data_IF_622431512662
#
_entry.id   IF_622431512662
#
_cell.length_a   1.000
_cell.length_b   1.000
_cell.length_c   1.000
_cell.angle_alpha   90.00
_cell.angle_beta   90.00
_cell.angle_gamma   90.00
#
_symmetry.space_group_name_H-M   'P 1'
#
loop_
_entity.id
_entity.type
_entity.pdbx_description
1 polymer ?
#
# COMPACT_ATOMS: atom_id res chain seq x y z
N UNK A 1 -20.06 -18.92 4.65
CA UNK A 1 -18.90 -19.09 3.18
C UNK A 1 -19.23 -18.83 2.40
N UNK A 2 -20.50 -19.26 1.20
CA UNK A 2 -20.70 -18.86 -0.03
C UNK A 2 -20.76 -17.66 -0.40
N UNK A 3 -21.31 -16.73 0.37
CA UNK A 3 -21.88 -15.95 -0.11
C UNK A 3 -20.02 -14.76 0.20
N UNK A 4 -19.69 -14.88 0.81
CA UNK A 4 -18.13 -14.03 0.80
C UNK A 4 -17.52 -14.42 -0.42
N UNK A 5 -17.43 -16.12 -1.11
CA UNK A 5 -17.13 -16.05 -2.30
C UNK A 5 -17.85 -15.96 -3.48
N UNK A 6 -18.89 -15.94 -3.45
CA UNK A 6 -19.41 -15.11 -4.75
C UNK A 6 -19.61 -13.39 -4.69
N UNK A 7 -19.19 -12.32 -3.60
CA UNK A 7 -19.07 -11.60 -3.67
C UNK A 7 -17.32 -11.05 -4.07
N UNK A 8 -16.17 -12.02 -3.68
CA UNK A 8 -15.23 -11.90 -4.75
C UNK A 8 -15.06 -12.36 -6.00
N UNK A 9 -15.94 -13.11 -6.20
CA UNK A 9 -16.11 -13.43 -7.51
C UNK A 9 -17.05 -12.33 -8.55
N UNK A 10 -17.43 -11.56 -8.13
CA UNK A 10 -18.56 -10.82 -8.59
C UNK A 10 -17.08 -9.45 -8.60
N UNK A 11 -16.68 -9.33 -7.84
CA UNK A 11 -15.38 -7.95 -7.64
C UNK A 11 -14.33 -8.58 -8.79
N UNK A 12 -14.11 -9.88 -9.11
CA UNK A 12 -12.78 -10.13 -10.09
C UNK A 12 -13.41 -10.22 -11.17
N UNK A 13 -14.32 -10.28 -11.57
CA UNK A 13 -15.36 -10.26 -12.88
C UNK A 13 -15.76 -8.06 -13.46
N UNK A 14 -15.72 -8.08 -12.17
CA UNK A 14 -15.43 -6.17 -12.68
C UNK A 14 -14.69 -5.22 -12.77
N UNK A 15 -13.18 -6.34 -11.86
CA UNK A 15 -11.79 -5.86 -12.38
C UNK A 15 -11.76 -6.32 -13.47
N UNK A 16 -11.75 -7.56 -14.46
CA UNK A 16 -12.05 -7.38 -15.33
C UNK A 16 -12.36 -6.84 -17.02
N UNK A 17 -13.18 -6.30 -16.82
CA UNK A 17 -14.39 -5.29 -17.06
C UNK A 17 -13.71 -4.07 -17.19
N UNK A 18 -13.22 -3.34 -15.99
CA UNK A 18 -12.64 -1.97 -16.01
C UNK A 18 -10.88 -1.83 -16.02
N UNK A 19 -10.61 -1.24 -17.77
CA UNK A 19 -9.21 -1.30 -17.93
C UNK A 19 -8.54 -0.36 -17.34
N UNK A 20 -9.12 0.35 -16.26
CA UNK A 20 -8.02 1.12 -15.36
C UNK A 20 -8.00 0.71 -14.25
N UNK A 21 -8.98 -0.57 -13.80
CA UNK A 21 -8.34 -0.98 -12.26
C UNK A 21 -7.54 -2.50 -12.61
N UNK A 22 -7.51 -2.43 -14.02
CA UNK A 22 -6.20 -3.58 -14.56
C UNK A 22 -5.07 -2.58 -14.64
N UNK A 23 -4.98 -1.90 -15.23
CA UNK A 23 -3.85 -1.17 -14.94
C UNK A 23 -3.23 -0.59 -14.10
N UNK A 24 -3.80 -0.39 -13.21
CA UNK A 24 -3.41 -0.15 -11.55
C UNK A 24 -2.87 -1.34 -10.76
N UNK A 25 -3.62 -2.28 -11.40
CA UNK A 25 -3.16 -3.59 -11.00
C UNK A 25 -1.88 -4.50 -11.27
N UNK A 26 -1.82 -3.93 -12.32
CA UNK A 26 -0.49 -4.07 -12.80
C UNK A 26 1.01 -3.29 -12.91
N UNK A 27 -0.06 -1.93 -12.36
CA UNK A 27 1.37 -0.66 -12.16
C UNK A 27 2.62 -1.21 -11.46
N UNK A 28 2.80 -1.76 -10.15
CA UNK A 28 3.77 -2.45 -9.13
C UNK A 28 4.83 -2.98 -10.15
N UNK A 29 4.01 -3.62 -11.30
CA UNK A 29 5.38 -4.61 -11.99
C UNK A 29 5.64 -3.68 -13.31
N UNK A 30 5.06 -2.28 -13.64
CA UNK A 30 5.43 -1.85 -14.65
C UNK A 30 6.51 -1.28 -14.08
N UNK A 31 6.53 -0.32 -12.49
CA UNK A 31 7.11 0.06 -11.62
C UNK A 31 8.31 -0.42 -11.16
N UNK A 32 8.11 -2.08 -10.95
CA UNK A 32 9.51 -2.93 -10.85
C UNK A 32 10.35 -3.17 -11.86
N UNK A 33 9.83 -3.37 -13.25
CA UNK A 33 10.65 -3.44 -14.33
C UNK A 33 11.22 -1.93 -14.62
N UNK A 34 10.52 -0.79 -14.21
CA UNK A 34 11.34 0.26 -14.62
C UNK A 34 12.51 0.78 -13.76
N UNK A 35 11.97 0.45 -12.08
CA UNK A 35 13.20 0.78 -11.35
C UNK A 35 14.51 -0.17 -11.38
N UNK A 36 14.20 -1.88 -12.06
CA UNK A 36 15.20 -2.40 -12.35
C UNK A 36 16.19 -2.10 -13.41
N UNK A 37 15.33 -1.59 -14.67
CA UNK A 37 16.84 -1.72 -15.74
C UNK A 37 17.08 -0.13 -15.45
N UNK A 38 15.72 1.18 -15.41
CA UNK A 38 16.14 2.50 -15.00
C UNK A 38 17.42 2.90 -13.89
N UNK A 39 17.13 2.15 -12.82
CA UNK A 39 18.41 2.55 -11.64
C UNK A 39 19.59 2.43 -11.62
N UNK A 40 20.04 1.13 -12.46
CA UNK A 40 21.59 0.69 -13.22
C UNK A 40 22.07 1.16 -13.99
N UNK A 41 20.88 1.85 -14.68
CA UNK A 41 21.59 2.49 -16.24
C UNK A 41 21.71 4.11 -16.08
N UNK A 42 21.13 4.91 -15.14
CA UNK A 42 21.52 5.59 -14.48
C UNK A 42 22.80 5.88 -13.36
N UNK A 43 22.66 4.99 -12.66
CA UNK A 43 23.90 4.57 -11.77
C UNK A 43 25.27 5.04 -12.72
N UNK A 44 25.05 3.68 -14.12
CA UNK A 44 26.36 3.74 -14.92
C UNK A 44 26.80 5.11 -15.41
N UNK A 45 25.38 6.13 -16.05
CA UNK A 45 25.91 7.07 -16.43
C UNK A 45 26.30 8.50 -15.41
N UNK A 46 26.29 8.61 -14.63
CA UNK A 46 26.31 9.19 -13.52
C UNK A 46 27.78 8.91 -12.77
N UNK A 47 27.82 7.66 -12.73
CA UNK A 47 29.06 7.28 -12.75
C UNK A 47 30.51 7.71 -13.77
N UNK A 48 30.08 7.69 -14.30
CA UNK A 48 30.74 7.65 -15.91
C UNK A 48 31.55 9.38 -16.22
N UNK A 49 30.21 10.16 -15.65
CA UNK A 49 30.56 11.56 -15.55
C UNK A 49 31.09 12.58 -14.32
N UNK A 50 30.50 11.23 -13.29
CA UNK A 50 31.28 11.89 -11.74
C UNK A 50 32.67 11.48 -11.67
N UNK A 51 33.18 10.09 -11.99
CA UNK A 51 34.22 9.83 -11.70
C UNK A 51 34.41 8.91 -10.05
N UNK A 52 33.22 8.97 -9.64
CA UNK A 52 32.99 7.97 -8.44
C UNK A 52 32.47 6.60 -8.55
N UNK A 53 32.58 5.57 -7.84
CA UNK A 53 32.39 4.29 -7.90
C UNK A 53 30.85 3.95 -7.39
N UNK A 54 29.94 4.33 -6.40
CA UNK A 54 29.16 4.15 -5.88
C UNK A 54 28.10 5.41 -5.88
N UNK A 55 27.37 6.39 -6.37
CA UNK A 55 26.40 7.29 -6.20
C UNK A 55 25.21 6.57 -5.48
N UNK A 56 24.83 6.00 -6.38
CA UNK A 56 22.90 5.98 -5.96
C UNK A 56 22.73 4.76 -4.61
N UNK A 57 24.06 3.67 -4.55
CA UNK A 57 24.20 2.66 -4.05
C UNK A 57 23.22 2.80 -2.71
N UNK A 58 23.25 3.38 -1.75
CA UNK A 58 22.73 3.74 -0.27
C UNK A 58 20.95 4.11 -0.51
N UNK A 59 20.63 4.67 -1.85
CA UNK A 59 19.29 4.72 -2.28
C UNK A 59 18.62 3.47 -2.47
N UNK A 60 19.32 2.44 -2.76
CA UNK A 60 18.62 1.17 -3.55
C UNK A 60 17.98 -0.03 -2.70
N UNK A 61 18.01 0.67 -1.21
CA UNK A 61 16.96 0.23 -0.22
C UNK A 61 15.98 0.86 -0.38
N UNK A 62 15.58 2.33 -0.10
CA UNK A 62 14.64 3.48 -0.82
C UNK A 62 13.63 2.99 -1.54
N UNK A 63 14.40 2.73 -2.71
CA UNK A 63 13.52 2.42 -4.23
C UNK A 63 12.88 0.55 -3.38
N UNK A 64 13.50 -0.05 -3.59
CA UNK A 64 13.09 -1.39 -2.72
C UNK A 64 11.70 -1.12 -2.06
N UNK A 65 11.99 -0.47 -0.97
CA UNK A 65 10.76 0.23 0.09
C UNK A 65 9.83 0.33 -0.73
N UNK A 66 9.91 1.49 -1.54
CA UNK A 66 8.82 1.61 -2.49
C UNK A 66 7.87 1.08 -3.35
N UNK A 67 8.75 0.69 -3.71
CA UNK A 67 7.78 -1.11 -4.46
C UNK A 67 7.37 -2.01 -3.38
N UNK A 68 7.78 -2.18 -2.34
CA UNK A 68 7.23 -3.05 -1.15
C UNK A 68 5.83 -2.66 -0.43
N UNK A 69 5.80 -1.37 -0.29
CA UNK A 69 4.52 -0.22 -0.14
C UNK A 69 4.06 -0.42 -1.31
N UNK A 70 3.98 0.03 -2.35
CA UNK A 70 3.14 0.40 -3.30
C UNK A 70 2.85 -0.75 -3.52
N UNK A 71 3.26 -1.99 -4.36
CA UNK A 71 2.48 -3.05 -4.88
C UNK A 71 0.91 -3.45 -3.66
N UNK A 72 0.68 -3.47 -2.72
CA UNK A 72 -0.79 -4.09 -1.75
C UNK A 72 -0.94 -2.54 -1.78
N UNK A 73 -0.38 -1.69 -1.85
CA UNK A 73 -1.46 -0.23 -1.88
C UNK A 73 -1.94 -0.40 -3.17
N UNK A 74 -1.33 -0.44 -4.27
CA UNK A 74 -2.16 -0.34 -5.49
C UNK A 74 -3.29 -1.59 -5.65
N UNK A 75 -2.99 -3.10 -4.96
CA UNK A 75 -4.20 -3.80 -4.93
C UNK A 75 -5.53 -3.58 -4.12
N UNK A 76 -5.17 -2.64 -2.81
CA UNK A 76 -6.25 -2.38 -1.72
C UNK A 76 -6.81 -1.21 -2.59
N UNK A 77 -5.79 -0.15 -3.88
CA UNK A 77 -6.52 1.11 -4.00
C UNK A 77 -7.80 0.48 -5.01
N UNK A 78 -8.02 -0.64 -5.93
CA UNK A 78 -8.64 -1.13 -6.63
C UNK A 78 -9.73 -1.14 -6.11
N UNK A 79 -9.60 -2.18 -4.93
CA UNK A 79 -10.60 -2.80 -4.04
C UNK A 79 -11.77 -1.45 -3.33
N UNK A 80 -10.67 -0.47 -2.95
CA UNK A 80 -11.51 1.06 -2.58
C UNK A 80 -12.40 1.02 -3.69
N UNK A 81 -11.61 1.38 -5.18
CA UNK A 81 -12.31 2.29 -6.12
C UNK A 81 -13.59 1.08 -6.55
N UNK A 82 -13.52 0.03 -6.25
CA UNK A 82 -14.79 -1.00 -6.40
C UNK A 82 -15.90 -0.80 -5.77
N UNK A 83 -15.19 -0.50 -4.53
CA UNK A 83 -16.18 -0.57 -3.60
C UNK A 83 -17.16 0.92 -3.52
N UNK A 84 -16.45 2.08 -3.91
CA UNK A 84 -16.81 3.03 -4.36
C UNK A 84 -17.63 2.87 -5.48
N UNK A 85 -17.39 1.93 -6.89
CA UNK A 85 -18.38 2.03 -7.88
C UNK A 85 -19.68 1.58 -7.36
N UNK A 86 -19.55 0.42 -6.00
CA UNK A 86 -21.07 0.03 -5.64
C UNK A 86 -21.63 0.84 -4.86
N UNK A 87 -20.95 2.05 -4.42
CA UNK A 87 -21.59 2.40 -3.21
C UNK A 87 -22.29 3.84 -4.63
N UNK A 88 -22.04 4.38 -5.38
CA UNK A 88 -21.96 5.16 -6.85
C UNK A 88 -23.70 4.82 -6.96
N UNK A 89 -23.70 3.25 -7.46
CA UNK A 89 -24.62 2.57 -8.35
C UNK A 89 -25.85 2.19 -7.36
N UNK A 90 -25.87 2.99 -6.26
CA UNK A 90 -26.88 2.77 -5.38
C UNK A 90 -27.25 1.75 -4.60
N UNK A 91 -26.32 0.68 -4.82
CA UNK A 91 -26.70 -0.78 -4.26
C UNK A 91 -26.28 -0.32 -2.92
N UNK A 92 -25.47 0.72 -2.40
CA UNK A 92 -25.39 0.40 -0.79
C UNK A 92 -26.60 0.39 0.13
N UNK A 93 -28.04 0.82 -0.28
CA UNK A 93 -29.04 0.60 0.37
C UNK A 93 -29.68 -0.29 0.11
N UNK A 94 -29.36 -1.14 -0.55
CA UNK A 94 -29.25 -3.07 -0.23
C UNK A 94 -28.19 -3.18 0.66
N UNK A 95 -26.87 -3.14 0.91
CA UNK A 95 -25.65 -3.56 1.84
C UNK A 95 -26.43 -3.25 3.23
N UNK A 96 -27.14 -2.14 3.61
CA UNK A 96 -27.68 -2.13 4.96
C UNK A 96 -28.63 -3.50 4.93
N UNK A 97 -29.17 -4.09 4.38
CA UNK A 97 -30.03 -4.98 4.26
C UNK A 97 -29.24 -6.56 4.50
N UNK A 98 -28.57 -7.03 3.89
CA UNK A 98 -27.62 -8.04 3.65
C UNK A 98 -27.30 -8.67 5.19
N UNK A 99 -27.07 -9.96 5.62
CA UNK A 99 -26.69 -10.76 6.45
C UNK A 99 -25.23 -10.32 6.73
N UNK A 100 -24.93 -10.03 5.86
CA UNK A 100 -22.90 -9.68 6.20
C UNK A 100 -22.63 -8.71 7.70
N UNK A 101 -23.46 -7.54 7.15
CA UNK A 101 -23.56 -6.40 8.11
C UNK A 101 -22.18 -5.67 7.29
N UNK A 102 -22.09 -4.07 7.96
CA UNK A 102 -21.02 -3.07 7.84
C UNK A 102 -19.88 -3.43 8.00
N UNK A 103 -19.36 -4.47 8.75
CA UNK A 103 -17.96 -4.99 9.07
C UNK A 103 -17.54 -5.99 8.60
N UNK A 104 -18.40 -7.28 8.04
CA UNK A 104 -17.84 -8.14 7.69
C UNK A 104 -18.04 -7.68 6.03
N UNK A 105 -18.91 -6.96 5.22
CA UNK A 105 -18.68 -6.44 3.74
C UNK A 105 -17.04 -6.07 3.81
N UNK A 106 -16.05 -5.03 4.88
CA UNK A 106 -15.25 -4.33 4.45
C UNK A 106 -14.46 -5.71 5.02
N UNK A 107 -14.51 -6.71 5.67
CA UNK A 107 -13.52 -7.91 6.52
C UNK A 107 -13.60 -8.72 4.87
N UNK A 108 -14.52 -8.98 4.06
CA UNK A 108 -14.64 -9.87 3.35
C UNK A 108 -14.05 -9.30 1.55
N UNK A 109 -13.90 -7.83 1.57
CA UNK A 109 -12.91 -6.99 0.61
C UNK A 109 -11.44 -6.91 0.97
N UNK A 110 -11.49 -6.11 1.71
CA UNK A 110 -10.47 -5.85 2.25
C UNK A 110 -9.18 -6.82 3.05
N UNK A 111 -9.94 -7.60 3.68
CA UNK A 111 -9.05 -8.43 4.00
C UNK A 111 -8.45 -9.69 3.69
N UNK A 112 -9.62 -9.88 2.60
CA UNK A 112 -9.10 -11.04 1.73
C UNK A 112 -8.30 -10.54 0.91
N UNK A 113 -8.33 -9.44 0.04
CA UNK A 113 -6.96 -8.61 -0.91
C UNK A 113 -5.94 -8.05 -0.06
N UNK A 114 -6.04 -7.80 1.24
CA UNK A 114 -5.13 -7.81 2.51
C UNK A 114 -4.02 -9.11 1.75
N UNK A 115 -4.78 -9.83 2.80
CA UNK A 115 -4.02 -11.37 2.40
C UNK A 115 -3.40 -11.69 1.04
N UNK A 116 -4.06 -11.05 -0.19
CA UNK A 116 -3.41 -11.82 -1.18
C UNK A 116 -2.49 -10.96 -1.78
N UNK A 117 -2.82 -9.61 -1.16
CA UNK A 117 -1.65 -8.70 -1.31
C UNK A 117 0.16 -8.67 -0.73
N UNK A 118 -0.23 -9.60 0.46
CA UNK A 118 0.96 -9.80 1.15
C UNK A 118 2.08 -10.98 0.28
N UNK A 119 1.55 -12.06 -0.45
CA UNK A 119 2.60 -12.69 -1.03
C UNK A 119 2.68 -12.11 -2.06
N UNK A 120 1.88 -11.32 -3.22
CA UNK A 120 2.07 -10.52 -4.00
C UNK A 120 3.67 -9.71 -3.78
N UNK A 121 3.28 -8.72 -2.86
CA UNK A 121 4.63 -7.95 -2.67
C UNK A 121 5.69 -8.87 -2.40
N UNK A 122 5.72 -9.86 -1.92
CA UNK A 122 6.92 -11.12 -1.62
C UNK A 122 7.42 -10.82 -3.05
N UNK A 123 6.60 -11.49 -3.90
CA UNK A 123 6.81 -11.92 -5.24
C UNK A 123 7.44 -10.54 -6.14
N UNK A 124 6.66 -9.61 -5.99
CA UNK A 124 7.20 -8.43 -6.95
C UNK A 124 8.63 -8.46 -6.51
N UNK A 125 8.48 -7.78 -5.04
CA UNK A 125 9.92 -7.69 -4.83
C UNK A 125 11.62 -8.57 -5.40
N UNK A 126 10.64 -9.78 -4.83
CA UNK A 126 11.58 -11.24 -4.84
C UNK A 126 12.05 -10.70 -6.70
N UNK A 127 11.18 -10.57 -7.36
CA UNK A 127 11.74 -9.62 -8.77
C UNK A 127 12.46 -8.75 -8.84
N UNK A 128 12.04 -8.11 -7.97
CA UNK A 128 12.58 -6.78 -9.22
C UNK A 128 13.66 -5.84 -7.74
N UNK A 129 14.24 -7.02 -6.67
CA UNK A 129 15.33 -6.35 -5.64
C UNK A 129 16.45 -6.30 -6.42
N UNK A 130 16.63 -5.18 -5.91
CA UNK A 130 18.25 -4.21 -6.21
C UNK A 130 19.22 -4.47 -4.92
N UNK A 131 18.50 -4.54 -3.85
CA UNK A 131 19.52 -4.64 -2.64
C UNK A 131 19.13 -6.01 -1.61
N UNK A 132 20.57 -6.28 -1.22
CA UNK A 132 20.61 -7.88 -0.47
C UNK A 132 19.93 -7.65 1.05
N UNK A 133 18.55 -7.29 1.14
CA UNK A 133 17.78 -7.16 2.62
C UNK A 133 17.60 -8.79 2.89
N UNK A 134 17.96 -8.77 4.22
CA UNK A 134 17.71 -9.80 4.65
C UNK A 134 16.03 -10.75 4.59
N UNK A 135 15.68 -11.85 4.06
CA UNK A 135 14.81 -12.58 3.60
C UNK A 135 13.20 -12.23 5.15
N UNK A 136 14.15 -12.49 6.52
CA UNK A 136 12.87 -12.02 7.54
C UNK A 136 12.69 -10.52 7.62
N UNK A 137 13.43 -9.75 7.77
CA UNK A 137 13.34 -8.15 7.49
C UNK A 137 12.49 -8.20 6.38
N UNK A 138 12.82 -8.61 5.11
CA UNK A 138 11.41 -8.24 3.47
C UNK A 138 10.11 -8.66 4.09
N UNK A 139 10.32 -10.02 4.10
CA UNK A 139 9.17 -10.41 5.13
C UNK A 139 7.99 -9.57 5.85
N UNK A 140 8.86 -9.19 6.74
CA UNK A 140 7.84 -7.91 7.74
C UNK A 140 7.72 -6.73 7.30
N UNK A 141 8.76 -6.14 6.16
CA UNK A 141 8.06 -4.66 5.79
C UNK A 141 7.07 -4.57 4.53
N UNK A 142 6.85 -6.31 4.09
CA UNK A 142 6.03 -6.26 2.95
C UNK A 142 4.85 -6.72 3.92
N UNK A 143 4.94 -7.26 5.37
CA UNK A 143 3.42 -7.08 6.18
C UNK A 143 3.51 -5.09 6.64
N UNK A 144 3.93 -4.96 6.98
CA UNK A 144 3.97 -3.59 7.35
C UNK A 144 3.41 -2.71 6.31
N UNK A 145 3.75 -2.86 5.21
CA UNK A 145 3.38 -2.62 3.58
C UNK A 145 1.64 -3.01 3.13
N UNK A 146 1.42 -4.26 3.69
CA UNK A 146 0.28 -4.51 3.62
C UNK A 146 -1.31 -3.64 4.88
N UNK A 147 -0.63 -3.94 5.57
CA UNK A 147 -1.17 -2.76 6.93
C UNK A 147 -1.44 -1.49 6.18
N UNK A 148 -0.27 -0.68 5.56
CA UNK A 148 -0.17 0.38 4.94
C UNK A 148 -1.13 0.51 3.77
N UNK A 149 -1.21 -0.31 2.89
CA UNK A 149 -2.64 -0.55 1.77
C UNK A 149 -3.45 -0.64 2.30
N UNK A 150 -4.15 -1.57 3.52
CA UNK A 150 -5.68 -1.52 3.83
C UNK A 150 -6.03 -0.16 4.55
N UNK A 151 -4.56 0.74 5.02
CA UNK A 151 -5.01 2.12 5.61
C UNK A 151 -5.34 2.69 4.73
N UNK A 152 -4.58 2.89 3.53
CA UNK A 152 -4.68 3.76 2.11
C UNK A 152 -6.06 3.38 1.51
N UNK A 153 -6.40 2.13 1.89
CA UNK A 153 -7.74 1.95 1.49
C UNK A 153 -9.11 2.52 1.99
N UNK A 154 -8.87 2.55 3.29
CA UNK A 154 -9.87 2.98 4.48
C UNK A 154 -9.83 4.28 4.47
N UNK A 155 -8.75 5.04 3.87
CA UNK A 155 -9.09 5.94 3.95
C UNK A 155 -10.03 6.81 3.01
N UNK A 156 -9.64 5.69 1.74
CA UNK A 156 -10.49 6.14 0.39
C UNK A 156 -11.50 5.97 0.44
N UNK A 157 -12.00 4.53 1.03
CA UNK A 157 -13.67 5.21 0.92
C UNK A 157 -14.36 5.54 2.39
N UNK A 158 -13.59 6.11 3.57
CA UNK A 158 -14.33 6.99 4.19
C UNK A 158 -14.55 8.39 4.14
N UNK A 159 -13.15 8.75 3.16
CA UNK A 159 -13.18 10.10 2.95
C UNK A 159 -13.92 10.47 1.77
N UNK A 160 -14.13 9.92 0.85
CA UNK A 160 -15.31 9.82 -0.55
C UNK A 160 -16.25 9.63 -0.41
N UNK A 161 -16.67 10.29 -0.93
CA UNK A 161 -18.27 9.81 -1.32
C UNK A 161 -19.05 9.57 -2.70
N UNK A 162 -18.27 9.35 -3.62
CA UNK A 162 -18.06 8.99 -4.83
C UNK A 162 -16.89 8.32 -5.48
N UNK A 163 -16.51 7.80 -6.54
CA UNK A 163 -15.73 6.84 -6.83
C UNK A 163 -14.92 7.83 -7.68
N UNK A 164 -15.45 9.48 -8.28
CA UNK A 164 -14.22 10.72 -8.36
C UNK A 164 -13.58 11.15 -7.10
N UNK A 165 -14.55 11.31 -6.38
CA UNK A 165 -13.46 12.17 -5.26
C UNK A 165 -12.81 10.92 -4.72
N UNK A 166 -13.12 9.72 -5.03
CA UNK A 166 -12.03 8.35 -4.74
C UNK A 166 -10.53 9.07 -5.04
N UNK A 167 -10.69 8.70 -6.37
CA UNK A 167 -9.78 8.96 -7.34
C UNK A 167 -8.62 10.12 -6.58
N UNK A 168 -9.27 11.45 -6.18
CA UNK A 168 -8.70 12.55 -5.81
C UNK A 168 -7.98 12.53 -4.32
N UNK A 169 -8.54 11.38 -3.42
CA UNK A 169 -8.65 11.38 -2.40
C UNK A 169 -7.38 10.21 -2.24
N UNK A 170 -7.34 9.50 -3.30
CA UNK A 170 -6.49 8.43 -3.44
C UNK A 170 -4.88 8.64 -3.94
N UNK A 171 -4.67 10.22 -5.00
CA UNK A 171 -3.51 10.76 -4.99
C UNK A 171 -3.26 11.33 -3.56
N UNK A 172 -4.00 12.29 -2.80
CA UNK A 172 -3.75 12.53 -1.12
C UNK A 172 -3.08 11.54 -0.18
N UNK A 173 -3.95 10.64 -0.23
CA UNK A 173 -3.32 9.24 0.86
C UNK A 173 -1.90 8.58 0.43
N UNK A 174 -1.41 8.61 -0.94
CA UNK A 174 -0.22 8.58 -1.14
C UNK A 174 1.08 9.34 -0.49
N UNK A 175 0.32 10.52 0.23
CA UNK A 175 1.05 11.48 1.08
C UNK A 175 1.83 10.54 2.00
N UNK A 176 1.45 9.58 2.50
CA UNK A 176 0.99 8.52 4.12
C UNK A 176 2.78 7.99 3.37
N UNK A 177 2.97 7.92 2.11
CA UNK A 177 3.95 6.88 1.66
C UNK A 177 5.61 7.91 1.87
N UNK A 178 5.17 9.53 2.02
CA UNK A 178 6.53 10.18 2.06
C UNK A 178 7.44 10.25 3.13
N UNK A 179 6.93 9.40 4.39
CA UNK A 179 7.67 9.29 5.70
C UNK A 179 9.22 8.32 5.58
N UNK A 180 8.32 7.70 4.57
CA UNK A 180 9.74 6.40 4.64
C UNK A 180 10.82 7.35 3.72
N UNK A 181 10.96 8.52 3.51
CA UNK A 181 11.83 9.56 2.60
C UNK A 181 12.86 9.90 4.34
N UNK A 182 12.15 10.23 4.97
CA UNK A 182 12.57 11.15 6.12
C UNK A 182 14.16 10.51 6.49
N UNK A 183 13.98 9.28 6.40
CA UNK A 183 15.50 8.35 7.49
C UNK A 183 16.32 8.55 6.72
N UNK A 184 16.31 9.04 5.25
CA UNK A 184 17.00 9.03 4.09
C UNK A 184 17.98 10.10 4.10
N UNK A 185 16.47 11.42 3.99
CA UNK A 185 16.72 12.87 3.73
C UNK A 185 17.24 13.49 5.01
N UNK A 186 16.72 13.96 5.94
CA UNK A 186 16.95 14.37 7.00
C UNK A 186 17.46 13.42 8.17
N UNK A 187 18.12 14.88 8.50
CA UNK A 187 19.37 14.47 9.45
C UNK A 187 18.84 15.46 10.87
N UNK A 188 18.73 14.88 12.25
CA UNK A 188 18.67 15.16 12.99
C UNK A 188 16.57 14.78 13.86
N UNK A 189 16.65 16.00 15.20
CA UNK A 189 15.60 15.79 15.80
C UNK A 189 14.27 15.54 15.02
N UNK A 190 14.13 17.10 13.85
CA UNK A 190 12.83 16.93 12.86
C UNK A 190 12.48 15.59 12.44
N UNK A 191 13.25 14.55 12.29
CA UNK A 191 13.31 13.34 11.23
C UNK A 191 11.82 12.67 12.43
N UNK A 192 11.74 13.19 13.54
CA UNK A 192 10.86 12.37 14.55
C UNK A 192 9.12 13.00 14.37
N UNK A 193 9.21 14.42 13.42
CA UNK A 193 8.01 14.39 13.78
C UNK A 193 6.82 13.44 12.29
N UNK A 194 7.81 13.21 11.76
CA UNK A 194 7.24 12.28 10.63
C UNK A 194 6.94 10.69 11.62
N UNK A 195 7.47 10.47 12.69
CA UNK A 195 7.25 9.39 13.61
C UNK A 195 5.70 8.70 13.27
N UNK A 196 4.81 9.72 13.64
CA UNK A 196 3.59 9.17 13.65
C UNK A 196 2.71 8.06 12.25
N UNK A 197 3.86 8.42 11.33
CA UNK A 197 3.59 7.69 9.75
C UNK A 197 4.25 6.14 10.24
N UNK A 198 3.36 5.19 9.72
CA UNK A 198 4.05 3.71 9.85
C UNK A 198 4.96 3.72 8.90
N UNK A 199 5.22 4.30 7.91
CA UNK A 199 5.97 4.25 6.20
C UNK A 199 7.33 4.76 7.16
N UNK A 200 7.31 5.68 8.13
CA UNK A 200 8.50 6.25 8.54
C UNK A 200 9.18 5.14 9.71
N UNK A 201 8.80 4.32 10.19
CA UNK A 201 9.61 2.90 10.79
C UNK A 201 10.04 2.15 10.21
N UNK A 202 9.26 2.53 8.60
CA UNK A 202 9.61 0.64 7.37
C UNK A 202 10.54 1.30 7.59
N UNK A 203 10.79 2.33 6.54
CA UNK A 203 12.19 3.11 6.56
C UNK A 203 13.57 2.92 7.28
N UNK A 204 13.60 2.94 8.64
CA UNK A 204 14.12 3.16 9.98
C UNK A 204 14.29 1.54 9.68
N UNK A 205 13.69 0.89 9.84
CA UNK A 205 13.87 -0.38 9.88
C UNK A 205 14.63 -1.18 9.10
N UNK A 206 14.21 -0.92 7.64
CA UNK A 206 15.93 -1.46 6.87
C UNK A 206 17.07 -0.72 6.66
N UNK A 207 16.98 0.76 6.82
CA UNK A 207 18.31 1.38 7.28
C UNK A 207 19.48 1.04 8.41
N UNK A 208 18.49 0.56 9.28
CA UNK A 208 19.04 -0.03 11.19
C UNK A 208 19.41 -1.34 11.07
N UNK A 209 18.30 -2.09 10.00
CA UNK A 209 18.23 -3.43 10.24
C UNK A 209 17.33 -3.71 11.56
N UNK A 210 16.38 -3.41 11.96
CA UNK A 210 16.04 -3.17 13.48
C UNK A 210 14.95 -3.79 13.42
N UNK A 211 14.83 -4.94 13.83
CA UNK A 211 13.11 -5.28 13.97
C UNK A 211 11.97 -5.09 15.09
N UNK A 212 12.65 -3.84 16.12
CA UNK A 212 12.16 -3.40 16.69
C UNK A 212 11.60 -2.25 16.37
N UNK A 213 12.07 -1.53 15.50
CA UNK A 213 11.00 -0.47 14.14
C UNK A 213 10.03 -1.00 13.59
N UNK A 214 10.72 -2.18 13.09
CA UNK A 214 9.30 -2.91 12.37
C UNK A 214 8.30 -3.33 13.05
N UNK A 215 8.51 -3.80 14.86
CA UNK A 215 7.26 -4.21 15.01
C UNK A 215 6.25 -2.40 15.48
N UNK A 216 7.20 -1.48 15.44
CA UNK A 216 6.52 -0.21 16.02
C UNK A 216 5.48 -0.27 14.90
N UNK A 217 6.16 0.05 13.88
CA UNK A 217 5.33 0.04 11.92
C UNK A 217 3.91 -0.98 12.04
N UNK A 218 4.12 -2.02 12.88
CA UNK A 218 3.53 -2.82 12.50
C UNK A 218 1.81 -2.56 13.48
N UNK A 219 2.26 -2.24 14.90
CA UNK A 219 1.54 -1.56 15.49
C UNK A 219 1.16 -0.72 15.31
N UNK A 220 1.39 0.78 15.02
CA UNK A 220 0.97 2.18 14.43
C UNK A 220 -0.03 1.84 13.56
N UNK A 221 0.52 0.92 12.72
CA UNK A 221 -0.47 0.49 11.50
C UNK A 221 -1.91 -0.38 12.08
N UNK A 222 -1.71 -1.10 12.31
CA UNK A 222 -2.96 -1.53 13.61
C UNK A 222 -3.76 -0.74 14.23
N UNK A 223 -2.81 0.52 15.16
CA UNK A 223 -3.98 1.92 15.62
C UNK A 223 -4.43 2.26 14.24
N UNK A 224 -4.12 2.62 13.73
CA UNK A 224 -4.66 3.34 12.70
C UNK A 224 -5.44 2.66 11.71
N UNK A 225 -5.48 1.24 11.40
CA UNK A 225 -6.95 0.53 11.09
C UNK A 225 -8.37 0.93 12.04
N UNK A 226 -7.71 0.64 13.34
CA UNK A 226 -8.89 0.30 14.13
C UNK A 226 -9.31 1.83 14.28
N UNK A 227 -8.46 2.75 13.91
CA UNK A 227 -8.92 4.47 13.89
C UNK A 227 -10.05 4.62 12.88
N UNK A 228 -9.31 4.40 11.64
CA UNK A 228 -10.34 4.88 10.45
C UNK A 228 -11.85 4.17 10.00
N UNK A 229 -11.17 2.44 10.94
CA UNK A 229 -12.86 1.52 10.49
C UNK A 229 -13.56 2.12 11.24
N UNK A 230 -13.56 2.24 12.83
CA UNK A 230 -14.23 3.14 13.49
C UNK A 230 -15.23 4.04 12.90
N UNK A 231 -14.50 5.22 12.42
CA UNK A 231 -15.03 6.27 11.71
C UNK A 231 -15.64 6.10 10.28
N UNK A 232 -15.13 4.76 9.55
CA UNK A 232 -16.03 4.46 8.73
C UNK A 232 -17.45 3.92 9.22
N UNK A 233 -17.63 3.36 10.22
CA UNK A 233 -18.90 2.65 10.57
C UNK A 233 -19.85 3.66 11.15
N UNK A 234 -19.15 4.57 11.83
CA UNK A 234 -19.99 5.95 12.33
C UNK A 234 -20.54 6.68 10.94
N UNK A 235 -20.13 6.61 9.99
CA UNK A 235 -20.29 7.36 8.30
C UNK A 235 -21.34 6.71 7.65
N UNK A 236 -21.31 5.64 7.79
CA UNK A 236 -22.63 4.66 7.12
C UNK A 236 -24.07 4.78 8.46
N UNK A 237 -23.94 4.92 9.44
CA UNK A 237 -24.76 4.91 10.31
C UNK A 237 -25.71 6.24 10.18
N UNK A 238 -24.99 7.04 9.83
CA UNK A 238 -25.62 8.38 9.37
C UNK A 238 -26.77 8.35 8.20
#
# INVERSE_FOLDING_TARGET
>A
MNAIYISFLQMIRQLKQDAMLIIIALAPLLAGTFFRFAIPFIEKLITGYFGADAILAPYYELVDLFLIILTPSMFNYVVAMVILEETDDHMVSYLAVTPLGKTGYLLSRLGVIGLISFPASIFVSALFRLSNVNILMLTGIALAGTVQGVIIALLIVTLSANKVEGMAVGKITTLFTVGAFAPYFITGKMQYTLSILPSYWMARAIQSNNYLALLISILLGGLWVILISKKFIKKIAC
#
